data_IF_164027853240
#
_entry.id   IF_164027853240
#
_cell.length_a   1.000
_cell.length_b   1.000
_cell.length_c   1.000
_cell.angle_alpha   90.00
_cell.angle_beta   90.00
_cell.angle_gamma   90.00
#
_symmetry.space_group_name_H-M   'P 1'
#
loop_
_entity.id
_entity.type
_entity.pdbx_description
1 polymer ?
#
# COMPACT_ATOMS: atom_id res chain seq x y z
N UNK A 1 23.80 -0.59 -5.04
CA UNK A 1 22.93 -0.49 -5.20
C UNK A 1 21.81 0.35 -5.82
N UNK A 2 20.54 -0.33 -6.86
CA UNK A 2 20.29 0.64 -7.79
C UNK A 2 18.75 1.10 -7.53
N UNK A 3 17.91 2.25 -7.07
CA UNK A 3 17.42 2.85 -7.00
C UNK A 3 16.06 2.77 -7.84
N UNK A 4 15.38 1.52 -7.38
CA UNK A 4 14.03 1.68 -8.38
C UNK A 4 13.04 2.09 -8.04
N UNK A 5 12.70 2.86 -8.92
CA UNK A 5 11.25 3.83 -9.31
C UNK A 5 10.62 3.21 -8.99
N UNK A 6 9.37 2.98 -8.52
CA UNK A 6 7.40 2.48 -8.54
C UNK A 6 7.30 2.56 -9.68
N UNK A 7 7.45 3.91 -10.04
CA UNK A 7 6.77 4.71 -11.27
C UNK A 7 7.65 4.42 -12.80
N UNK A 8 8.82 3.82 -12.70
CA UNK A 8 9.84 3.89 -13.66
C UNK A 8 10.71 5.39 -13.88
N UNK A 9 11.68 5.28 -14.46
CA UNK A 9 12.46 6.69 -14.64
C UNK A 9 12.47 7.11 -16.20
N UNK A 10 12.54 8.12 -16.68
CA UNK A 10 13.62 8.70 -17.97
C UNK A 10 11.45 8.76 -18.45
N UNK A 11 12.16 8.86 -20.18
CA UNK A 11 10.90 8.75 -20.86
C UNK A 11 9.82 7.96 -20.92
N UNK A 12 9.83 7.34 -19.92
CA UNK A 12 8.70 6.02 -19.60
C UNK A 12 7.81 6.47 -18.29
N UNK A 13 8.58 7.28 -17.54
CA UNK A 13 7.80 7.62 -15.90
C UNK A 13 6.13 7.67 -16.10
N UNK A 14 5.33 6.85 -15.06
CA UNK A 14 4.15 7.01 -15.50
C UNK A 14 3.62 8.39 -14.90
N UNK A 15 2.73 9.07 -15.76
CA UNK A 15 2.41 9.76 -16.04
C UNK A 15 1.41 10.47 -14.29
N UNK A 16 0.82 9.59 -13.88
CA UNK A 16 0.30 9.02 -12.49
C UNK A 16 1.19 9.32 -11.28
N UNK A 17 2.76 9.38 -11.50
CA UNK A 17 3.46 9.39 -10.16
C UNK A 17 2.84 10.55 -9.03
N UNK A 18 2.83 11.58 -9.41
CA UNK A 18 2.28 12.46 -8.11
C UNK A 18 0.85 12.01 -8.00
N UNK A 19 -0.14 11.90 -8.57
CA UNK A 19 -1.40 11.56 -7.80
C UNK A 19 -1.21 9.82 -7.54
N UNK A 20 -0.64 9.07 -8.03
CA UNK A 20 -0.84 7.65 -7.07
C UNK A 20 0.02 8.24 -5.54
N UNK A 21 1.49 8.55 -5.69
CA UNK A 21 1.48 8.79 -4.43
C UNK A 21 1.37 10.18 -3.88
N UNK A 22 0.21 10.51 -3.94
CA UNK A 22 -0.47 11.50 -3.08
C UNK A 22 -1.94 11.04 -2.46
N UNK A 23 -2.02 9.67 -3.42
CA UNK A 23 -3.19 8.91 -2.95
C UNK A 23 -2.84 7.89 -1.56
N UNK A 24 -1.68 7.52 -2.10
CA UNK A 24 -1.17 6.23 -1.03
C UNK A 24 -0.99 7.16 0.02
N UNK A 25 -0.34 8.08 0.11
CA UNK A 25 -0.20 8.98 0.97
C UNK A 25 -1.58 9.65 2.31
N UNK A 26 -2.50 10.13 1.56
CA UNK A 26 -3.91 10.51 1.81
C UNK A 26 -4.53 8.89 2.61
N UNK A 27 -4.55 7.79 1.46
CA UNK A 27 -4.68 6.66 2.27
C UNK A 27 -4.38 6.04 3.32
N UNK A 28 -3.10 5.69 3.66
CA UNK A 28 -2.17 5.78 4.93
C UNK A 28 -2.22 6.80 5.52
N UNK A 29 -2.73 7.66 5.91
CA UNK A 29 -2.57 8.87 6.62
C UNK A 29 -4.24 8.74 7.41
N UNK A 30 -4.80 8.77 6.63
CA UNK A 30 -6.32 8.73 7.24
C UNK A 30 -6.58 7.70 7.48
N UNK A 31 -6.40 6.10 7.05
CA UNK A 31 -6.51 5.19 8.08
C UNK A 31 -5.55 4.67 8.93
N UNK A 32 -4.36 5.16 9.19
CA UNK A 32 -3.10 5.27 10.26
C UNK A 32 -3.55 6.02 11.35
N UNK A 33 -4.46 7.47 11.56
CA UNK A 33 -4.60 8.21 12.02
C UNK A 33 -5.64 7.87 12.80
N UNK A 34 -6.93 6.67 12.18
CA UNK A 34 -8.03 6.24 13.22
C UNK A 34 -7.75 5.21 13.60
N UNK A 35 -7.32 4.17 13.09
CA UNK A 35 -7.54 2.86 13.50
C UNK A 35 -5.96 2.25 13.19
N UNK A 36 -5.97 1.01 14.10
CA UNK A 36 -4.49 0.07 13.68
C UNK A 36 -5.51 -1.24 13.20
N UNK A 37 -4.40 -1.10 12.12
CA UNK A 37 -4.75 -2.35 11.74
C UNK A 37 -4.02 -3.61 11.83
N UNK A 38 -4.52 -5.10 11.84
CA UNK A 38 -3.81 -6.42 12.56
C UNK A 38 -4.34 -7.02 11.23
N UNK A 39 -3.41 -7.96 10.75
CA UNK A 39 -3.82 -9.23 9.98
C UNK A 39 -4.89 -9.83 10.70
N UNK A 40 -5.83 -10.78 9.77
CA UNK A 40 -6.57 -11.85 10.84
C UNK A 40 -5.37 -12.65 11.16
N UNK A 41 -5.60 -13.49 12.24
CA UNK A 41 -4.82 -14.83 12.08
C UNK A 41 -5.26 -16.11 11.30
N UNK A 42 -3.75 -16.49 10.88
CA UNK A 42 -3.45 -16.70 9.46
C UNK A 42 -3.47 -16.27 8.18
N UNK A 43 -4.07 -15.18 7.96
CA UNK A 43 -3.64 -14.09 6.63
C UNK A 43 -1.85 -14.24 6.44
N UNK A 44 -2.15 -15.01 5.08
CA UNK A 44 -0.58 -14.75 4.47
C UNK A 44 -0.56 -14.02 3.54
N UNK A 45 0.64 -13.17 3.26
CA UNK A 45 0.84 -12.22 1.79
C UNK A 45 0.89 -13.14 0.88
N UNK A 46 0.58 -13.42 -0.11
CA UNK A 46 0.32 -14.34 -1.62
C UNK A 46 -0.03 -14.13 -2.36
N UNK A 47 1.59 -13.30 -2.92
CA UNK A 47 1.90 -12.61 -4.05
C UNK A 47 1.51 -13.40 -5.43
N UNK A 48 0.59 -13.24 -5.94
CA UNK A 48 -0.54 -13.92 -7.44
C UNK A 48 0.25 -13.31 -8.40
N UNK A 49 1.26 -13.94 -9.17
CA UNK A 49 2.21 -13.41 -10.65
C UNK A 49 1.20 -12.87 -11.40
N UNK A 50 0.83 -11.41 -11.47
CA UNK A 50 0.32 -11.03 -12.41
C UNK A 50 1.02 -9.95 -13.03
N UNK A 51 0.13 -9.08 -14.21
CA UNK A 51 1.07 -8.03 -15.16
C UNK A 51 0.95 -7.17 -13.90
N UNK A 52 0.42 -6.88 -12.98
CA UNK A 52 0.49 -5.90 -11.67
C UNK A 52 0.87 -7.03 -10.44
N UNK A 53 1.92 -6.96 -9.86
CA UNK A 53 2.13 -7.41 -8.44
C UNK A 53 0.55 -7.14 -7.34
N UNK A 54 0.30 -7.91 -7.15
CA UNK A 54 -1.11 -7.68 -5.87
C UNK A 54 -0.50 -8.35 -4.97
N UNK A 55 -0.90 -8.31 -3.65
CA UNK A 55 -0.93 -8.67 -2.30
C UNK A 55 -1.82 -10.30 -2.26
N UNK A 56 -3.31 -10.11 -3.53
CA UNK A 56 -3.93 -10.71 -3.22
C UNK A 56 -4.75 -10.40 -2.02
N UNK A 57 -5.84 -11.14 -1.53
CA UNK A 57 -7.39 -10.89 -0.66
C UNK A 57 -5.67 -11.07 0.68
N UNK A 58 -6.25 -9.19 1.27
CA UNK A 58 -5.63 -9.18 2.89
C UNK A 58 -6.17 -9.02 3.85
N UNK A 59 -7.11 -9.73 4.73
CA UNK A 59 -8.13 -9.59 5.61
C UNK A 59 -7.43 -9.13 6.27
N UNK A 60 -7.76 -7.47 7.40
CA UNK A 60 -7.50 -6.86 8.21
C UNK A 60 -8.21 -7.02 9.60
N UNK A 61 -8.35 -7.07 10.67
CA UNK A 61 -9.06 -6.24 11.73
C UNK A 61 -8.63 -4.91 11.83
N UNK A 62 -9.83 -3.92 11.55
CA UNK A 62 -9.95 -2.68 12.15
C UNK A 62 -10.14 -2.11 13.55
N UNK A 63 -8.98 -1.76 14.45
CA UNK A 63 -9.23 -1.54 15.75
C UNK A 63 -8.79 -0.06 15.96
N UNK A 64 -10.01 0.75 16.53
CA UNK A 64 -9.78 2.27 16.95
C UNK A 64 -8.50 2.15 17.83
N UNK A 65 -8.28 3.61 17.14
CA UNK A 65 -6.51 3.93 17.65
C UNK A 65 -7.08 4.84 18.87
N UNK A 66 -6.65 3.93 20.30
CA UNK A 66 -6.51 4.87 21.38
C UNK A 66 -6.19 6.04 21.61
N UNK A 67 -6.67 7.09 21.88
CA UNK A 67 -5.89 8.13 22.62
C UNK A 67 -5.18 7.74 22.95
N UNK A 68 -3.50 8.70 22.85
CA UNK A 68 -2.07 7.95 23.77
C UNK A 68 -1.92 9.26 24.46
#
# INVERSE_FOLDING_TARGET
MGRSSPFGDGNRKRIGEHFGTVEALLALGTLCARRRLRPVPGAEVRPRPEKTLGTGPLPMLAHLRAPG
#
